data_IF_815021794918
#
_entry.id   IF_815021794918
#
_cell.length_a   1.000
_cell.length_b   1.000
_cell.length_c   1.000
_cell.angle_alpha   90.00
_cell.angle_beta   90.00
_cell.angle_gamma   90.00
#
_symmetry.space_group_name_H-M   'P 1'
#
loop_
_entity.id
_entity.type
_entity.pdbx_description
1 polymer ?
#
# COMPACT_ATOMS: atom_id res chain seq x y z
N UNK A 1 12.20 8.40 -3.09
CA UNK A 1 12.29 8.45 -1.39
C UNK A 1 11.89 7.42 -0.54
N UNK A 2 10.45 7.28 -0.41
CA UNK A 2 9.77 5.75 0.29
C UNK A 2 10.57 4.65 -0.01
N UNK A 3 10.96 3.84 -1.40
CA UNK A 3 11.51 2.74 -1.63
C UNK A 3 12.76 2.98 -0.89
N UNK A 4 13.39 3.72 -1.18
CA UNK A 4 14.84 3.90 -0.34
C UNK A 4 14.83 3.61 1.29
N UNK A 5 13.96 4.62 1.35
CA UNK A 5 14.06 4.40 3.06
C UNK A 5 13.36 2.80 3.37
N UNK A 6 12.57 1.89 2.36
CA UNK A 6 12.25 0.57 2.82
C UNK A 6 13.08 0.07 2.67
N UNK A 7 14.10 0.18 1.60
CA UNK A 7 15.30 -0.83 1.62
C UNK A 7 16.74 -0.89 2.26
N UNK A 8 16.68 0.19 2.83
CA UNK A 8 17.74 0.91 3.73
C UNK A 8 17.20 0.96 4.98
N UNK A 9 15.93 0.09 6.15
CA UNK A 9 15.56 -0.24 6.95
C UNK A 9 15.96 -1.88 6.59
N UNK A 10 16.13 -2.15 5.77
CA UNK A 10 16.17 -3.84 5.29
C UNK A 10 14.43 -4.60 5.69
N UNK A 11 13.99 -4.39 5.65
CA UNK A 11 12.48 -4.39 5.80
C UNK A 11 11.89 -5.11 4.54
N UNK A 12 12.71 -5.01 3.64
CA UNK A 12 11.74 -5.06 1.99
C UNK A 12 13.12 -5.62 1.74
N UNK A 13 12.79 -6.38 0.53
CA UNK A 13 13.70 -6.85 -0.58
C UNK A 13 13.41 -6.38 -1.69
N UNK A 14 14.49 -5.55 -2.80
CA UNK A 14 14.53 -4.97 -3.59
C UNK A 14 13.28 -5.76 -4.68
N UNK A 15 13.55 -7.14 -4.35
CA UNK A 15 12.40 -7.61 -5.33
C UNK A 15 10.77 -7.71 -5.26
N UNK A 16 10.61 -7.40 -3.77
CA UNK A 16 9.55 -7.40 -2.90
C UNK A 16 8.91 -5.87 -3.50
N UNK A 17 9.63 -5.26 -3.87
CA UNK A 17 8.85 -3.52 -3.96
C UNK A 17 8.64 -3.38 -5.15
N UNK A 18 7.18 -3.15 -6.18
CA UNK A 18 7.13 -2.78 -6.77
C UNK A 18 6.71 -1.09 -6.74
N UNK A 19 7.37 -0.60 -7.99
CA UNK A 19 6.99 1.32 -8.31
C UNK A 19 6.19 1.35 -9.22
N UNK A 20 4.76 2.21 -9.05
CA UNK A 20 4.64 2.41 -10.16
C UNK A 20 4.53 4.10 -10.23
N UNK A 21 4.68 5.43 -11.39
CA UNK A 21 4.69 6.52 -11.81
C UNK A 21 4.07 6.47 -13.16
N UNK A 22 3.43 7.76 -13.20
CA UNK A 22 2.48 7.89 -14.52
C UNK A 22 3.95 8.72 -15.41
N UNK A 23 4.77 9.49 -14.37
CA UNK A 23 5.82 9.75 -15.59
C UNK A 23 7.50 9.41 -15.05
N UNK A 24 8.23 9.14 -15.29
CA UNK A 24 9.12 8.58 -15.67
C UNK A 24 10.24 9.15 -14.33
N UNK A 25 10.62 9.00 -13.12
CA UNK A 25 11.32 9.75 -12.24
C UNK A 25 12.74 10.36 -12.81
N UNK A 26 13.14 11.89 -12.40
CA UNK A 26 13.86 12.28 -13.44
C UNK A 26 15.10 12.59 -12.18
N UNK A 27 16.78 13.07 -12.67
CA UNK A 27 17.17 13.81 -11.62
C UNK A 27 17.68 12.49 -10.20
N UNK A 28 17.76 13.43 -9.16
CA UNK A 28 17.98 12.52 -7.80
C UNK A 28 16.81 11.97 -7.51
N UNK A 29 16.20 11.72 -8.16
CA UNK A 29 14.86 10.63 -7.85
C UNK A 29 14.62 9.62 -9.20
N UNK A 30 15.56 9.75 -9.98
CA UNK A 30 15.59 8.68 -11.27
C UNK A 30 15.79 7.35 -10.36
N UNK A 31 14.86 6.48 -10.80
CA UNK A 31 14.94 4.74 -10.26
C UNK A 31 14.68 3.94 -11.64
N UNK A 32 15.67 2.99 -12.05
CA UNK A 32 15.22 2.11 -13.40
C UNK A 32 14.50 1.32 -13.21
N UNK A 33 13.98 0.85 -11.72
CA UNK A 33 13.21 -0.01 -11.23
C UNK A 33 11.85 0.20 -11.51
N UNK A 34 11.38 1.82 -11.64
CA UNK A 34 10.38 2.53 -11.49
C UNK A 34 9.65 2.06 -12.62
N UNK A 35 8.28 1.32 -12.77
CA UNK A 35 7.50 1.23 -14.44
C UNK A 35 6.80 2.48 -14.40
N UNK A 36 6.87 2.74 -15.46
CA UNK A 36 6.46 4.13 -16.10
C UNK A 36 5.32 3.69 -16.68
N UNK A 37 4.06 4.02 -16.54
CA UNK A 37 3.06 3.37 -17.25
C UNK A 37 1.16 4.85 -17.02
N UNK A 38 0.28 4.09 -17.43
CA UNK A 38 -1.16 4.42 -17.43
C UNK A 38 -1.68 3.93 -16.22
N UNK A 39 -1.37 4.39 -14.70
CA UNK A 39 -2.00 3.44 -13.68
C UNK A 39 -3.68 3.68 -13.31
N UNK A 40 -4.02 2.76 -13.42
CA UNK A 40 -5.48 2.79 -13.28
C UNK A 40 -6.27 1.64 -11.83
N UNK A 41 -6.93 2.47 -11.32
CA UNK A 41 -7.60 1.94 -10.12
C UNK A 41 -7.91 0.26 -10.07
N UNK A 42 -8.14 -0.64 -11.58
CA UNK A 42 -8.31 -1.63 -11.57
C UNK A 42 -6.78 -2.20 -11.47
N UNK A 43 -5.71 -1.83 -11.92
CA UNK A 43 -4.47 -2.26 -12.11
C UNK A 43 -4.02 -2.38 -10.48
N UNK A 44 -4.12 -1.39 -9.60
CA UNK A 44 -4.10 -0.61 -8.38
C UNK A 44 -4.57 -2.12 -7.22
N UNK A 45 -5.80 -2.03 -7.26
CA UNK A 45 -6.99 -3.17 -6.71
C UNK A 45 -6.63 -4.38 -6.80
N UNK A 46 -6.49 -4.93 -7.87
CA UNK A 46 -5.91 -6.39 -8.69
C UNK A 46 -4.86 -6.67 -8.06
N UNK A 47 -4.28 -5.56 -7.79
CA UNK A 47 -2.69 -6.28 -7.19
C UNK A 47 -1.94 -5.85 -6.08
N UNK A 48 -3.24 -5.09 -5.27
CA UNK A 48 -3.81 -5.27 -3.97
C UNK A 48 -4.02 -7.08 -3.41
N UNK A 49 -5.02 -6.95 -4.02
CA UNK A 49 -5.91 -8.43 -4.32
C UNK A 49 -5.22 -9.59 -4.03
N UNK A 50 -4.55 -9.25 -4.98
CA UNK A 50 -3.51 -10.66 -5.54
C UNK A 50 -2.24 -10.60 -4.33
N UNK A 51 -1.54 -9.38 -3.68
CA UNK A 51 -1.12 -9.58 -2.34
C UNK A 51 -2.01 -9.97 -0.94
N UNK A 52 -3.54 -9.72 -0.84
CA UNK A 52 -3.46 -9.82 0.47
C UNK A 52 -4.56 -10.65 0.61
N UNK A 53 -4.77 -11.73 -0.48
CA UNK A 53 -5.02 -13.15 -0.56
C UNK A 53 -4.48 -14.18 -0.19
N UNK A 54 -5.42 -14.99 0.41
CA UNK A 54 -4.63 -16.90 0.09
C UNK A 54 -4.12 -17.26 -1.04
N UNK A 55 -2.34 -17.48 -1.02
CA UNK A 55 -2.03 -18.13 -1.80
C UNK A 55 -0.20 -17.56 -2.09
N UNK A 56 -0.35 -16.49 -1.61
CA UNK A 56 1.00 -15.79 -1.73
C UNK A 56 1.87 -15.59 -0.51
N UNK A 57 0.97 -15.16 0.11
CA UNK A 57 1.41 -14.82 1.91
C UNK A 57 1.36 -15.60 3.20
N UNK A 58 1.89 -16.01 4.41
CA UNK A 58 1.62 -16.37 5.70
C UNK A 58 1.34 -15.04 6.73
N UNK A 59 0.48 -16.03 7.41
CA UNK A 59 0.23 -15.05 8.67
C UNK A 59 1.79 -14.43 9.27
N UNK A 60 2.18 -13.28 9.43
CA UNK A 60 3.06 -12.92 10.09
C UNK A 60 3.59 -11.96 9.13
N UNK A 61 3.13 -11.84 7.54
CA UNK A 61 3.86 -11.01 6.81
C UNK A 61 3.18 -9.63 6.54
N UNK A 62 3.78 -8.77 6.36
CA UNK A 62 3.32 -7.21 6.06
C UNK A 62 3.76 -6.10 4.88
N UNK A 63 2.47 -6.05 4.32
CA UNK A 63 2.00 -5.30 3.50
C UNK A 63 2.11 -3.88 3.29
N UNK A 64 3.20 -2.89 2.57
CA UNK A 64 2.91 -1.46 2.52
C UNK A 64 2.27 -1.17 1.27
N UNK A 65 1.43 -0.26 1.50
CA UNK A 65 0.40 0.46 0.20
C UNK A 65 1.34 2.10 0.36
N UNK A 66 1.52 2.51 0.13
CA UNK A 66 1.94 4.01 -0.09
C UNK A 66 1.51 4.54 -1.81
N UNK A 67 0.40 5.22 -1.90
CA UNK A 67 0.03 6.58 -2.91
C UNK A 67 0.50 7.98 -2.43
N UNK A 68 0.58 8.50 -3.56
CA UNK A 68 0.76 10.20 -3.47
C UNK A 68 0.44 10.99 -4.71
N UNK A 69 -0.68 11.44 -4.38
CA UNK A 69 -1.68 11.91 -5.48
C UNK A 69 -2.41 12.88 -5.49
N UNK A 70 -3.30 13.59 -6.27
CA UNK A 70 -4.38 14.92 -5.53
C UNK A 70 -5.12 14.40 -5.74
N UNK A 71 -6.64 15.21 -4.46
CA UNK A 71 -7.67 15.08 -4.05
C UNK A 71 -8.45 15.48 -5.32
N UNK A 72 -9.83 14.14 -5.78
CA UNK A 72 -10.69 14.23 -6.63
C UNK A 72 -11.84 15.02 -6.52
N UNK A 73 -12.07 15.64 -6.73
CA UNK A 73 -13.56 16.21 -6.45
C UNK A 73 -14.50 15.67 -7.09
N UNK A 74 -15.20 14.26 -6.27
CA UNK A 74 -16.34 13.83 -6.60
C UNK A 74 -17.53 13.53 -5.74
N UNK A 75 -18.76 13.25 -5.89
CA UNK A 75 -19.79 12.34 -4.87
C UNK A 75 -19.18 11.42 -4.00
N UNK A 76 -18.48 11.00 -4.38
CA UNK A 76 -17.30 9.70 -4.08
C UNK A 76 -16.31 10.11 -3.51
N UNK A 77 -15.28 9.88 -2.32
CA UNK A 77 -14.30 10.02 -1.59
C UNK A 77 -12.91 9.48 -3.00
N UNK A 78 -11.98 10.00 -3.32
CA UNK A 78 -10.83 9.45 -4.38
C UNK A 78 -9.85 10.77 -4.29
N UNK A 79 -8.86 9.86 -4.64
CA UNK A 79 -7.51 10.46 -4.78
C UNK A 79 -7.15 10.11 -6.43
N UNK A 80 -6.43 10.91 -7.26
CA UNK A 80 -6.10 10.67 -8.83
C UNK A 80 -5.21 10.15 -8.53
N UNK A 81 -4.60 9.44 -9.76
CA UNK A 81 -3.23 8.41 -9.13
C UNK A 81 -2.73 8.22 -10.44
N UNK A 82 -3.08 9.22 -11.66
CA UNK A 82 -2.34 9.43 -12.98
C UNK A 82 -3.51 9.38 -13.90
N UNK A 83 -2.90 9.76 -15.20
CA UNK A 83 -3.51 9.72 -16.95
C UNK A 83 -3.97 8.45 -17.10
N UNK A 84 -4.87 7.89 -18.30
CA UNK A 84 -5.55 7.56 -18.51
C UNK A 84 -4.90 7.65 -19.86
N UNK A 85 -4.76 6.24 -20.78
CA UNK A 85 -4.62 6.45 -22.29
C UNK A 85 -5.13 7.85 -23.36
N UNK A 86 -6.39 7.57 -23.13
CA UNK A 86 -7.29 8.76 -23.83
C UNK A 86 -7.07 10.08 -22.93
N UNK A 87 -6.29 10.57 -21.77
CA UNK A 87 -5.73 11.98 -21.19
C UNK A 87 -6.51 12.17 -19.88
N UNK A 88 -7.56 11.20 -19.80
CA UNK A 88 -8.79 11.37 -18.49
C UNK A 88 -7.81 11.03 -17.52
N UNK A 89 -8.31 11.93 -16.44
CA UNK A 89 -7.66 11.58 -14.92
C UNK A 89 -7.91 10.13 -14.70
N UNK A 90 -7.68 9.01 -13.39
CA UNK A 90 -7.45 7.64 -13.52
C UNK A 90 -7.97 8.12 -12.23
N UNK A 91 -8.23 7.66 -11.37
CA UNK A 91 -8.87 7.91 -9.82
C UNK A 91 -9.16 6.31 -9.06
N UNK A 92 -8.76 6.65 -7.85
CA UNK A 92 -8.50 4.97 -6.85
C UNK A 92 -9.64 6.04 -6.20
N UNK A 93 -10.80 4.74 -5.86
CA UNK A 93 -11.83 5.25 -4.93
C UNK A 93 -11.50 4.60 -3.79
N UNK A 94 -11.88 5.38 -2.79
CA UNK A 94 -11.90 5.12 -1.45
C UNK A 94 -13.02 3.07 -1.00
N UNK A 95 -14.11 3.28 -1.79
CA UNK A 95 -14.83 1.72 -1.57
C UNK A 95 -13.66 0.64 -2.17
N UNK A 96 -13.31 0.93 -3.16
CA UNK A 96 -12.27 -0.10 -3.80
C UNK A 96 -10.82 -0.48 -2.88
N UNK A 97 -10.32 0.56 -1.62
CA UNK A 97 -9.47 0.53 -1.41
C UNK A 97 -10.51 -0.75 0.33
N UNK A 98 -11.98 -0.17 0.77
CA UNK A 98 -12.40 -0.67 1.53
C UNK A 98 -12.23 -2.29 1.15
N UNK A 99 -12.70 -2.43 0.03
CA UNK A 99 -12.61 -3.81 -0.84
C UNK A 99 -11.93 -4.79 -0.63
N UNK A 100 -10.26 -3.71 -0.39
CA UNK A 100 -9.03 -4.55 -0.74
C UNK A 100 -8.92 -4.75 1.26
N UNK A 101 -9.28 -4.04 2.13
CA UNK A 101 -9.49 -4.21 3.15
C UNK A 101 -9.72 -5.27 4.23
N UNK A 102 -11.16 -5.75 3.54
CA UNK A 102 -11.89 -6.57 4.08
C UNK A 102 -11.41 -8.12 3.11
N UNK A 103 -10.56 -7.81 2.66
CA UNK A 103 -9.93 -9.03 1.98
C UNK A 103 -8.47 -10.04 2.44
N UNK A 104 -8.39 -9.20 3.32
CA UNK A 104 -6.83 -9.33 4.26
C UNK A 104 -7.05 -10.47 4.74
N UNK A 105 -5.87 -11.86 4.31
CA UNK A 105 -6.01 -12.71 4.78
C UNK A 105 -5.69 -12.40 6.44
N UNK A 106 -6.24 -13.63 7.39
CA UNK A 106 -6.08 -13.53 9.03
C UNK A 106 -4.40 -13.63 9.18
N UNK A 107 -3.82 -12.80 10.19
CA UNK A 107 -2.70 -12.59 10.46
C UNK A 107 -1.35 -11.85 9.15
N UNK A 108 -2.38 -11.22 8.20
CA UNK A 108 -1.41 -10.13 7.64
C UNK A 108 -1.83 -8.92 7.74
N UNK A 109 -0.25 -8.40 7.79
CA UNK A 109 -0.34 -6.84 8.17
C UNK A 109 -0.39 -6.32 6.73
N UNK A 110 -1.54 -5.64 6.71
CA UNK A 110 -2.01 -4.37 5.74
C UNK A 110 -1.34 -2.95 6.66
N UNK A 111 -0.56 -2.43 5.86
CA UNK A 111 -0.47 -0.69 6.18
C UNK A 111 -0.78 0.31 5.24
N UNK A 112 -1.41 1.29 4.99
CA UNK A 112 -1.11 2.08 3.67
C UNK A 112 -1.46 3.67 4.33
N UNK A 113 -0.56 4.04 3.23
CA UNK A 113 0.02 5.59 3.84
C UNK A 113 -0.48 6.15 2.31
N UNK A 114 -1.23 7.21 2.83
CA UNK A 114 -1.99 7.84 1.06
C UNK A 114 -1.28 9.44 1.36
N UNK A 115 -0.40 9.52 0.93
CA UNK A 115 0.21 11.47 0.20
C UNK A 115 -0.91 12.41 -0.32
N UNK A 116 -1.99 12.19 0.36
CA UNK A 116 -2.99 13.17 -0.82
C UNK A 116 -3.66 14.72 0.06
N UNK A 117 -4.07 15.67 -0.22
CA UNK A 117 -5.29 16.22 0.60
C UNK A 117 -6.69 15.86 0.40
N UNK A 118 -6.68 14.81 -0.01
CA UNK A 118 -8.50 13.79 0.59
C UNK A 118 -8.16 12.71 0.91
N UNK A 119 -7.04 12.18 1.77
CA UNK A 119 -6.36 11.01 2.53
C UNK A 119 -7.55 11.07 3.60
N UNK A 120 -8.01 11.79 4.52
CA UNK A 120 -9.34 11.59 5.22
C UNK A 120 -10.52 11.30 5.36
N UNK A 121 -10.93 11.38 4.06
CA UNK A 121 -12.00 11.18 3.44
C UNK A 121 -11.69 9.92 2.69
N UNK A 122 -10.80 9.23 2.22
CA UNK A 122 -10.20 7.82 1.52
C UNK A 122 -10.61 6.72 2.65
N UNK A 123 -9.50 7.44 3.65
CA UNK A 123 -10.06 5.71 4.74
C UNK A 123 -11.10 6.17 5.87
N UNK A 124 -11.91 6.06 5.89
CA UNK A 124 -12.86 6.44 7.17
C UNK A 124 -12.23 5.34 8.41
N UNK A 125 -11.00 5.23 8.88
CA UNK A 125 -10.72 4.93 10.25
C UNK A 125 -10.39 3.77 10.17
N UNK A 126 -9.53 2.83 9.32
CA UNK A 126 -9.17 1.82 10.09
C UNK A 126 -8.39 2.35 10.91
N UNK A 127 -8.85 2.02 12.30
CA UNK A 127 -8.32 1.69 13.37
C UNK A 127 -7.39 0.13 13.22
N UNK A 128 -6.29 0.74 13.67
CA UNK A 128 -5.38 -0.83 13.66
C UNK A 128 -6.20 -0.98 15.05
N UNK A 129 -6.80 -2.60 14.26
CA UNK A 129 -6.78 -3.70 15.59
C UNK A 129 -5.84 -4.82 15.14
N UNK A 130 -4.86 -4.43 15.78
CA UNK A 130 -3.69 -5.32 16.40
C UNK A 130 -4.56 -6.53 17.60
N UNK A 131 -5.31 -7.72 16.63
CA UNK A 131 -5.20 -8.64 17.37
C UNK A 131 -3.74 -8.65 18.11
N UNK A 132 -2.82 -8.46 18.56
CA UNK A 132 -1.49 -9.43 19.08
C UNK A 132 -1.88 -10.72 18.98
N UNK A 133 -1.40 -11.79 18.20
CA UNK A 133 -1.11 -13.02 18.65
C UNK A 133 0.28 -13.00 19.29
N UNK A 134 -0.11 -12.98 20.53
CA UNK A 134 0.70 -13.38 21.62
C UNK A 134 2.61 -13.84 20.69
N UNK A 135 3.79 -13.18 20.43
CA UNK A 135 4.53 -13.58 19.99
C UNK A 135 4.84 -14.88 21.12
N UNK A 136 5.00 -16.16 20.18
CA UNK A 136 4.78 -17.66 21.10
C UNK A 136 6.07 -17.68 21.84
N UNK A 137 7.44 -16.44 21.55
CA UNK A 137 8.51 -15.99 21.90
C UNK A 137 8.47 -15.06 23.78
N UNK A 138 7.45 -14.65 23.98
CA UNK A 138 7.91 -13.91 25.21
C UNK A 138 6.99 -14.52 26.23
N UNK A 139 7.88 -16.12 26.64
CA UNK A 139 7.40 -16.69 27.67
C UNK A 139 8.91 -16.38 28.18
N UNK A 140 8.43 -15.07 29.34
CA UNK A 140 9.38 -15.25 30.90
C UNK A 140 10.00 -16.10 31.17
N UNK A 141 11.58 -15.99 30.43
CA UNK A 141 12.87 -16.88 31.39
C UNK A 141 13.19 -15.77 31.79
N UNK A 142 12.92 -14.99 31.90
CA UNK A 142 13.62 -14.40 34.07
C UNK A 142 12.73 -13.87 35.01
N UNK A 143 12.96 -15.19 35.52
CA UNK A 143 12.33 -15.31 37.11
C UNK A 143 13.18 -16.20 37.98
N UNK A 144 14.62 -16.00 37.79
CA UNK A 144 15.81 -16.76 38.45
C UNK A 144 16.43 -15.65 38.79
N UNK A 145 16.36 -14.97 39.59
CA UNK A 145 17.42 -14.32 40.89
C UNK A 145 16.39 -13.61 41.96
#
# INVERSE_FOLDING_TARGET
>A
MVKKCLLEYRRYEEKDVVLWTDEAPMGVFADSDATTTYITEKMIVSHLLTLVKDGYLSPGDTILFFLSGHKAFRVEPSVIIGKHKDERLSCLRASSLDHVIQSVSNGVHLTMAINSCGSLVMIRWSQFQFRFVEAPFLLHRHAAS
#
